data_IF_025653273095
#
_entry.id   IF_025653273095
#
_cell.length_a   1.000
_cell.length_b   1.000
_cell.length_c   1.000
_cell.angle_alpha   90.00
_cell.angle_beta   90.00
_cell.angle_gamma   90.00
#
_symmetry.space_group_name_H-M   'P 1'
#
loop_
_entity.id
_entity.type
_entity.pdbx_description
1 polymer ?
#
# COMPACT_ATOMS: atom_id res chain seq x y z
N UNK A 1 -6.62 -7.78 20.78
CA UNK A 1 -7.13 -7.25 20.06
C UNK A 1 -6.89 -7.72 18.51
N UNK A 2 -7.58 -7.32 17.60
CA UNK A 2 -7.34 -7.69 15.96
C UNK A 2 -6.99 -6.59 15.37
N UNK A 3 -5.79 -6.26 15.16
CA UNK A 3 -5.01 -5.23 14.48
C UNK A 3 -6.04 -4.77 13.45
N UNK A 4 -7.39 -4.29 13.26
CA UNK A 4 -7.73 -4.12 12.02
C UNK A 4 -6.83 -3.33 10.86
N UNK A 5 -6.24 -4.40 9.91
CA UNK A 5 -5.13 -3.69 8.78
C UNK A 5 -5.94 -3.48 7.99
N UNK A 6 -7.48 -3.93 7.52
CA UNK A 6 -8.12 -3.54 6.53
C UNK A 6 -8.57 -1.95 6.93
N UNK A 7 -9.03 -1.40 8.08
CA UNK A 7 -9.21 -0.34 8.80
C UNK A 7 -8.09 0.58 7.74
N UNK A 8 -6.52 0.14 8.41
CA UNK A 8 -6.09 1.32 8.02
C UNK A 8 -5.39 0.94 6.74
N UNK A 9 -5.64 0.26 5.85
CA UNK A 9 -5.32 0.25 4.74
C UNK A 9 -6.35 1.66 4.46
N UNK A 10 -7.84 1.18 4.08
CA UNK A 10 -8.77 1.80 3.77
C UNK A 10 -8.79 3.44 4.02
N UNK A 11 -7.97 3.81 5.03
CA UNK A 11 -8.02 5.22 5.10
C UNK A 11 -6.96 6.00 3.82
N UNK A 12 -5.99 5.23 3.44
CA UNK A 12 -4.99 5.49 2.24
C UNK A 12 -5.37 5.15 0.60
N UNK A 13 -6.48 4.00 1.16
CA UNK A 13 -7.05 3.67 -0.21
C UNK A 13 -8.41 2.75 0.06
N UNK A 14 -9.30 4.20 -0.24
CA UNK A 14 -11.10 3.41 0.52
C UNK A 14 -11.15 2.18 -0.34
N UNK A 15 -11.12 2.44 -1.72
CA UNK A 15 -11.51 0.75 -2.71
C UNK A 15 -10.61 -0.22 -2.58
N UNK A 16 -9.93 -0.23 -1.23
CA UNK A 16 -9.10 -1.46 -1.14
C UNK A 16 -9.34 -2.77 -1.08
N UNK A 17 -9.45 -3.80 -1.67
CA UNK A 17 -10.00 -4.92 -1.39
C UNK A 17 -9.22 -5.77 -0.46
N UNK A 18 -10.38 -6.25 0.54
CA UNK A 18 -10.22 -6.96 1.48
C UNK A 18 -9.23 -8.25 1.70
N UNK A 19 -9.76 -9.28 0.15
CA UNK A 19 -8.54 -10.47 -0.29
C UNK A 19 -7.28 -10.01 -0.25
N UNK A 20 -7.03 -9.28 -1.24
CA UNK A 20 -5.39 -9.06 -1.30
C UNK A 20 -4.88 -8.26 0.07
N UNK A 21 -5.98 -7.83 1.02
CA UNK A 21 -5.14 -7.45 2.51
C UNK A 21 -4.87 -8.75 3.65
N UNK A 22 -5.59 -9.68 3.09
CA UNK A 22 -5.78 -10.59 3.61
C UNK A 22 -4.83 -11.55 3.27
N UNK A 23 -4.37 -11.56 1.79
CA UNK A 23 -3.26 -11.88 1.23
C UNK A 23 -2.15 -11.51 1.62
N UNK A 24 -1.75 -9.85 1.44
CA UNK A 24 -0.64 -9.65 2.27
C UNK A 24 -0.98 -9.63 3.69
N UNK A 25 -1.41 -9.78 4.42
CA UNK A 25 -1.55 -10.28 6.17
C UNK A 25 -1.06 -11.60 6.02
N UNK A 26 -1.48 -12.54 5.56
CA UNK A 26 -1.33 -14.04 5.61
C UNK A 26 0.46 -13.48 5.01
N UNK A 27 0.76 -13.14 3.95
CA UNK A 27 2.77 -13.44 3.70
C UNK A 27 3.17 -12.96 4.89
N UNK A 28 2.36 -11.66 5.58
CA UNK A 28 2.91 -11.37 6.29
C UNK A 28 3.68 -12.01 7.79
N UNK A 29 2.33 -13.04 8.02
CA UNK A 29 2.09 -14.50 8.59
C UNK A 29 3.25 -13.79 10.53
N UNK A 30 4.06 -14.38 10.41
CA UNK A 30 5.11 -14.48 11.90
C UNK A 30 4.90 -12.84 11.97
N UNK A 31 5.11 -12.49 11.23
CA UNK A 31 6.76 -11.03 11.05
C UNK A 31 5.10 -9.51 11.88
N UNK A 32 3.98 -10.08 11.78
CA UNK A 32 2.75 -9.37 12.65
C UNK A 32 2.53 -9.46 14.03
N UNK A 33 3.18 -10.16 14.61
CA UNK A 33 3.10 -11.18 15.96
C UNK A 33 4.02 -10.36 16.69
N UNK A 34 4.79 -9.79 16.28
CA UNK A 34 5.86 -8.55 16.45
C UNK A 34 5.76 -7.63 16.00
N UNK A 35 5.86 -6.36 17.38
CA UNK A 35 5.48 -5.10 17.23
C UNK A 35 6.12 -4.23 16.21
N UNK A 36 7.55 -4.54 16.44
CA UNK A 36 8.66 -3.76 15.64
C UNK A 36 8.68 -4.25 14.28
N UNK A 37 8.00 -5.68 14.13
CA UNK A 37 8.23 -6.15 13.14
C UNK A 37 7.15 -5.82 12.26
N UNK A 38 5.75 -5.29 12.31
CA UNK A 38 4.46 -4.77 11.98
C UNK A 38 5.18 -3.32 11.30
N UNK A 39 6.07 -2.83 11.96
CA UNK A 39 6.42 -1.30 11.70
C UNK A 39 7.52 -1.24 10.79
N UNK A 40 7.41 -0.59 9.57
CA UNK A 40 8.65 -0.31 8.74
C UNK A 40 9.21 1.59 9.07
N UNK A 41 10.78 1.22 8.98
CA UNK A 41 11.59 2.94 9.12
C UNK A 41 11.64 2.95 8.07
N UNK A 42 10.84 4.11 7.34
CA UNK A 42 11.62 4.30 5.91
C UNK A 42 12.88 5.44 5.71
N UNK A 43 12.84 5.71 7.07
CA UNK A 43 14.30 6.73 7.93
C UNK A 43 15.87 5.68 7.86
N UNK A 44 15.11 4.22 7.66
CA UNK A 44 16.59 3.30 7.79
C UNK A 44 16.76 2.81 6.44
N UNK A 45 18.18 3.25 5.33
CA UNK A 45 18.00 2.94 4.52
C UNK A 45 18.46 1.19 4.12
N UNK A 46 19.11 0.73 5.07
CA UNK A 46 18.71 -1.08 4.86
C UNK A 46 17.55 -1.44 4.79
N UNK A 47 16.63 -0.89 5.57
CA UNK A 47 15.37 -1.06 5.86
C UNK A 47 14.24 -1.32 4.47
N UNK A 48 14.51 0.29 4.03
CA UNK A 48 14.24 0.39 2.28
C UNK A 48 14.65 -0.72 1.62
N UNK A 49 15.79 -0.72 1.41
CA UNK A 49 16.33 -2.14 0.55
C UNK A 49 16.13 -3.47 0.80
N UNK A 50 15.86 -3.89 2.13
CA UNK A 50 15.09 -5.24 2.09
C UNK A 50 13.73 -5.10 2.03
N UNK A 51 12.76 -4.04 2.05
CA UNK A 51 11.58 -3.88 1.34
C UNK A 51 11.82 -3.73 -0.31
N UNK A 52 12.73 -3.03 -0.96
CA UNK A 52 13.42 -3.27 -2.30
C UNK A 52 13.18 -4.64 -2.66
N UNK A 53 14.28 -5.27 -2.01
CA UNK A 53 14.74 -6.72 -2.71
C UNK A 53 13.94 -7.70 -2.49
N UNK A 54 13.30 -8.04 -1.31
CA UNK A 54 12.53 -9.19 -1.01
C UNK A 54 11.02 -8.51 -1.47
N UNK A 55 10.50 -7.68 -1.03
CA UNK A 55 9.11 -7.44 -1.19
C UNK A 55 9.04 -7.24 -2.97
N UNK A 56 9.52 -5.82 -3.37
CA UNK A 56 9.44 -5.26 -4.75
C UNK A 56 9.95 -6.57 -5.62
N UNK A 57 11.38 -6.81 -5.81
CA UNK A 57 11.65 -8.01 -6.66
C UNK A 57 11.42 -9.22 -6.66
N UNK A 58 11.78 -9.85 -5.20
CA UNK A 58 11.46 -11.17 -4.59
C UNK A 58 9.60 -11.62 -5.17
N UNK A 59 9.20 -10.61 -4.39
CA UNK A 59 7.93 -11.22 -4.06
C UNK A 59 6.96 -10.69 -5.15
N UNK A 60 7.08 -9.55 -5.71
CA UNK A 60 6.35 -8.91 -7.01
C UNK A 60 6.86 -9.14 -8.35
N UNK A 61 7.86 -9.51 -8.56
CA UNK A 61 8.88 -9.95 -9.79
C UNK A 61 9.30 -8.94 -10.06
N UNK A 62 9.39 -7.62 -9.45
CA UNK A 62 9.99 -6.24 -10.37
C UNK A 62 10.80 -6.36 -10.84
N UNK A 63 11.61 -6.03 -12.16
CA UNK A 63 12.18 -5.78 -12.72
C UNK A 63 12.84 -4.16 -13.14
N UNK A 64 12.34 -3.61 -12.20
CA UNK A 64 12.75 -2.15 -12.73
C UNK A 64 13.83 -1.55 -11.94
N UNK A 65 14.40 -0.66 -12.44
CA UNK A 65 15.83 0.16 -11.74
C UNK A 65 15.09 0.59 -10.08
N UNK A 66 17.13 0.04 -9.70
CA UNK A 66 16.41 0.71 -7.98
C UNK A 66 16.34 1.61 -7.58
N UNK A 67 16.29 2.99 -8.31
CA UNK A 67 16.09 3.85 -8.42
C UNK A 67 14.87 4.39 -8.60
N UNK A 68 13.63 3.66 -9.62
CA UNK A 68 12.33 3.57 -9.75
C UNK A 68 11.64 2.94 -8.45
N UNK A 69 12.46 1.78 -8.35
CA UNK A 69 11.70 1.17 -6.68
C UNK A 69 11.96 2.01 -5.43
N UNK A 70 12.51 2.31 -5.47
CA UNK A 70 13.21 3.15 -4.22
C UNK A 70 12.35 4.68 -4.27
N UNK A 71 12.03 5.39 -5.48
CA UNK A 71 11.27 6.79 -5.66
C UNK A 71 9.82 5.95 -5.08
N UNK A 72 9.46 4.75 -5.38
CA UNK A 72 8.01 4.25 -5.27
C UNK A 72 7.97 4.29 -3.82
N UNK A 73 8.74 3.79 -3.32
CA UNK A 73 8.83 3.25 -1.67
C UNK A 73 8.84 4.71 -1.15
N UNK A 74 9.85 5.87 -1.61
CA UNK A 74 9.93 7.56 -0.64
C UNK A 74 8.35 8.02 -1.09
N UNK A 75 8.02 7.66 -1.91
CA UNK A 75 6.57 8.42 -2.17
C UNK A 75 5.24 7.34 -1.22
N UNK A 76 5.39 6.67 -1.38
CA UNK A 76 4.37 5.76 -0.30
C UNK A 76 4.99 6.13 1.52
N UNK A 77 6.19 6.19 1.65
CA UNK A 77 6.82 6.72 3.25
C UNK A 77 6.34 8.09 3.42
N UNK A 78 6.56 8.81 1.99
CA UNK A 78 6.22 10.31 2.33
C UNK A 78 4.31 10.44 2.40
N UNK A 79 3.65 9.60 2.04
CA UNK A 79 2.50 10.06 2.07
C UNK A 79 1.67 9.35 3.60
N UNK A 80 2.23 8.19 3.81
CA UNK A 80 2.47 7.59 5.48
C UNK A 80 2.91 8.41 6.54
N UNK A 81 3.90 9.46 6.24
CA UNK A 81 4.45 10.32 7.20
C UNK A 81 3.45 11.10 8.32
N UNK A 82 2.61 11.24 7.80
CA UNK A 82 1.57 11.54 8.88
C UNK A 82 0.90 10.67 10.32
N UNK A 83 1.35 9.19 9.88
CA UNK A 83 0.83 8.30 10.69
C UNK A 83 2.16 7.73 11.39
N UNK A 84 2.09 8.02 12.84
CA UNK A 84 2.93 7.48 13.88
C UNK A 84 3.47 5.85 13.92
N UNK A 85 2.13 4.92 13.33
CA UNK A 85 2.30 3.47 12.94
C UNK A 85 1.99 3.29 11.35
N UNK A 86 3.65 3.10 10.92
CA UNK A 86 4.07 2.76 9.18
C UNK A 86 3.98 1.58 9.27
N UNK A 87 2.50 0.73 9.29
CA UNK A 87 2.23 -0.55 9.13
C UNK A 87 2.73 -1.31 7.67
N UNK A 88 3.44 -2.31 7.64
CA UNK A 88 3.99 -2.88 6.95
C UNK A 88 3.18 -3.04 6.07
N UNK A 89 1.73 -3.66 6.69
CA UNK A 89 0.36 -4.16 5.51
C UNK A 89 -0.21 -3.22 4.58
N UNK A 90 0.05 -1.74 5.13
CA UNK A 90 -0.02 -1.06 4.67
C UNK A 90 0.48 0.02 3.55
N UNK A 91 1.94 -0.41 3.54
CA UNK A 91 3.02 -0.20 2.91
C UNK A 91 3.22 -1.23 2.20
N UNK A 92 2.93 -2.73 1.97
CA UNK A 92 2.76 -3.50 0.95
C UNK A 92 1.45 -3.17 0.23
N UNK A 93 0.21 -3.06 0.48
CA UNK A 93 -0.97 -2.40 -0.36
C UNK A 93 -0.38 -1.36 -1.00
N UNK A 94 -0.09 -0.75 -0.60
CA UNK A 94 0.01 0.99 -1.34
C UNK A 94 1.19 0.53 -2.56
N UNK A 95 2.33 -0.17 -2.29
CA UNK A 95 3.02 -0.77 -3.38
C UNK A 95 2.73 -1.29 -4.62
N UNK A 96 1.77 -2.41 -4.29
CA UNK A 96 1.26 -3.07 -4.92
C UNK A 96 -0.09 -2.98 -5.51
N UNK A 97 -0.55 -1.36 -5.35
CA UNK A 97 -1.42 -0.94 -6.42
C UNK A 97 -0.87 0.21 -7.11
N UNK A 98 0.47 0.79 -6.51
CA UNK A 98 1.49 1.41 -7.54
C UNK A 98 1.93 0.50 -8.72
N UNK A 99 2.08 -0.13 -8.94
CA UNK A 99 2.83 -1.37 -9.81
C UNK A 99 1.81 -2.22 -10.04
N UNK A 100 0.39 -2.13 -9.82
CA UNK A 100 -0.87 -2.78 -10.06
C UNK A 100 -0.43 -4.40 -10.38
N UNK A 101 0.51 -4.68 -9.14
CA UNK A 101 0.82 -5.89 -8.91
C UNK A 101 0.06 -6.99 -7.51
N UNK A 102 -1.47 -6.49 -7.59
CA UNK A 102 -2.29 -7.07 -6.77
C UNK A 102 -2.52 -8.28 -7.04
N UNK A 103 -2.35 -8.64 -8.07
CA UNK A 103 -2.06 -10.30 -8.69
C UNK A 103 -1.48 -11.63 -7.42
N UNK A 104 -0.40 -11.25 -7.08
CA UNK A 104 0.41 -11.79 -6.37
C UNK A 104 0.11 -11.84 -4.97
N UNK A 105 -1.27 -11.48 -4.69
CA UNK A 105 -1.79 -11.80 -3.48
C UNK A 105 -3.13 -12.17 -3.38
N UNK A 106 -3.65 -12.13 -4.70
CA UNK A 106 -5.38 -13.08 -4.99
C UNK A 106 -4.93 -14.30 -4.89
N UNK A 107 -5.78 -14.90 -3.98
CA UNK A 107 -6.02 -16.16 -3.79
C UNK A 107 -6.34 -16.58 -5.07
N UNK A 108 -5.44 -17.63 -6.02
CA UNK A 108 -6.03 -18.46 -6.97
C UNK A 108 -7.33 -19.34 -6.89
N UNK A 109 -8.33 -18.69 -7.09
CA UNK A 109 -9.71 -18.97 -7.49
C UNK A 109 -10.94 -18.76 -8.03
N UNK A 110 -12.22 -18.93 -8.80
CA UNK A 110 -12.13 -18.53 -10.36
C UNK A 110 -13.38 -17.31 -10.40
N UNK A 111 -13.08 -16.02 -10.86
CA UNK A 111 -14.11 -15.58 -11.82
C UNK A 111 -15.38 -15.15 -10.88
N UNK A 112 -15.64 -13.72 -10.26
CA UNK A 112 -16.45 -12.89 -10.45
C UNK A 112 -16.09 -11.43 -10.15
N UNK A 113 -15.56 -10.60 -10.98
CA UNK A 113 -16.38 -9.58 -11.24
C UNK A 113 -16.58 -8.39 -10.32
N UNK A 114 -16.36 -7.57 -10.54
CA UNK A 114 -16.63 -6.29 -10.23
C UNK A 114 -16.45 -5.30 -9.71
N UNK A 115 -15.80 -3.85 -10.02
CA UNK A 115 -15.68 -2.80 -10.57
C UNK A 115 -14.37 -2.01 -10.89
N UNK A 116 -14.17 -1.63 -11.96
CA UNK A 116 -13.44 -0.35 -11.74
C UNK A 116 -14.30 0.46 -12.81
N UNK A 117 -14.43 2.18 -12.20
CA UNK A 117 -13.79 2.90 -12.87
C UNK A 117 -12.95 3.79 -12.24
N UNK A 118 -11.71 4.08 -12.30
CA UNK A 118 -10.98 4.71 -13.16
C UNK A 118 -11.31 6.06 -13.11
N UNK A 119 -11.58 7.51 -12.60
CA UNK A 119 -11.36 8.64 -13.19
C UNK A 119 -11.08 9.71 -12.40
N UNK A 120 -9.88 10.56 -12.05
CA UNK A 120 -9.60 12.03 -11.62
C UNK A 120 -10.94 12.33 -11.77
N UNK A 121 -11.42 13.72 -11.48
CA UNK A 121 -10.73 14.69 -11.88
C UNK A 121 -10.41 15.67 -10.85
N UNK A 122 -9.27 16.52 -11.16
CA UNK A 122 -8.86 17.99 -10.97
C UNK A 122 -10.13 18.64 -10.43
N UNK A 123 -9.51 19.81 -9.40
CA UNK A 123 -9.85 20.88 -8.80
C UNK A 123 -10.44 21.84 -9.77
N UNK A 124 -11.61 22.77 -9.39
CA UNK A 124 -11.66 23.48 -9.65
C UNK A 124 -12.44 24.24 -8.43
N UNK A 125 -12.42 25.04 -7.93
CA UNK A 125 -13.29 26.28 -6.94
C UNK A 125 -13.57 27.17 -7.94
N UNK A 126 -14.90 27.59 -7.70
CA UNK A 126 -15.47 28.77 -6.38
C UNK A 126 -16.68 28.95 -6.15
N UNK A 127 -16.85 29.68 -5.07
CA UNK A 127 -17.82 30.88 -4.56
C UNK A 127 -18.03 32.03 -4.23
N UNK A 128 -17.96 33.09 -5.18
CA UNK A 128 -18.02 34.23 -4.71
C UNK A 128 -19.14 34.32 -4.10
N UNK A 129 -19.37 35.26 -3.57
CA UNK A 129 -20.63 35.87 -2.64
C UNK A 129 -21.80 36.78 -3.88
N UNK A 130 -23.23 36.51 -3.15
CA UNK A 130 -24.09 37.42 -3.81
C UNK A 130 -23.88 38.51 -3.33
N UNK A 131 -23.80 39.76 -3.40
CA UNK A 131 -24.81 40.73 -2.99
C UNK A 131 -26.38 40.37 -3.93
N UNK A 132 -27.02 40.84 -3.07
CA UNK A 132 -28.54 41.83 -3.06
C UNK A 132 -28.87 42.32 -2.00
#
# INVERSE_FOLDING_TARGET
>A
MAEDWATDVKRYHPEADDEIIAGIVRYCGIALRNRDSQLVSFADPKEVGRVRQNFLRKKLGLTHPDGELDRAIAEVGERMKGDSTKNRVTLYYLLSDRFAAHDSFRRKSPAKAAKTPAAAPEMVAPVAAPKR
#
